data_IF_812643239742
#
_entry.id   IF_812643239742
#
_cell.length_a   1.000
_cell.length_b   1.000
_cell.length_c   1.000
_cell.angle_alpha   90.00
_cell.angle_beta   90.00
_cell.angle_gamma   90.00
#
_symmetry.space_group_name_H-M   'P 1'
#
loop_
_entity.id
_entity.type
_entity.pdbx_description
1 polymer ?
#
# COMPACT_ATOMS: atom_id res chain seq x y z
N UNK A 1 7.23 -2.71 23.29
CA UNK A 1 6.06 -2.09 23.25
C UNK A 1 5.12 -2.54 24.30
N UNK A 2 4.03 -1.59 24.77
CA UNK A 2 3.43 -2.36 25.20
C UNK A 2 2.50 -3.14 24.59
N UNK A 3 1.89 -4.29 25.54
CA UNK A 3 1.32 -5.44 24.47
C UNK A 3 -0.32 -5.06 25.54
N UNK A 4 -0.38 -4.50 26.71
CA UNK A 4 -1.37 -4.57 27.11
C UNK A 4 -2.44 -4.09 26.45
N UNK A 5 -2.53 -2.88 25.93
CA UNK A 5 -3.79 -2.01 24.83
C UNK A 5 -4.32 -2.68 24.04
N UNK A 6 -3.48 -3.90 23.24
CA UNK A 6 -4.11 -4.43 22.14
C UNK A 6 -4.93 -5.44 22.48
N UNK A 7 -4.14 -5.98 24.04
CA UNK A 7 -5.21 -7.38 24.59
C UNK A 7 -6.30 -6.96 24.95
N UNK A 8 -6.58 -5.65 25.68
CA UNK A 8 -7.53 -5.59 26.20
C UNK A 8 -8.84 -5.10 25.06
N UNK A 9 -8.43 -4.20 24.08
CA UNK A 9 -8.84 -4.48 22.83
C UNK A 9 -9.31 -5.67 22.24
N UNK A 10 -8.87 -6.69 21.95
CA UNK A 10 -9.18 -7.69 21.88
C UNK A 10 -9.76 -8.58 22.75
N UNK A 11 -9.86 -8.20 23.82
CA UNK A 11 -10.72 -8.98 24.86
C UNK A 11 -12.05 -8.63 25.12
N UNK A 12 -11.94 -7.04 24.65
CA UNK A 12 -13.27 -6.24 24.59
C UNK A 12 -14.18 -6.80 23.61
N UNK A 13 -13.37 -6.97 22.10
CA UNK A 13 -14.35 -7.37 21.07
C UNK A 13 -14.79 -8.84 21.11
N UNK A 14 -14.00 -9.38 21.85
CA UNK A 14 -14.75 -10.84 21.63
C UNK A 14 -15.75 -11.31 22.88
N UNK A 15 -15.61 -10.31 24.26
CA UNK A 15 -16.56 -10.08 25.01
C UNK A 15 -17.87 -9.55 24.08
N UNK A 16 -18.01 -8.59 23.49
CA UNK A 16 -18.84 -8.41 22.86
C UNK A 16 -19.74 -9.44 21.17
N UNK A 17 -18.87 -9.87 20.73
CA UNK A 17 -18.72 -10.97 19.70
C UNK A 17 -19.67 -12.32 20.49
N UNK A 18 -19.84 -12.17 21.83
CA UNK A 18 -20.87 -12.83 22.98
C UNK A 18 -22.00 -12.53 22.81
N UNK A 19 -22.16 -11.31 22.56
CA UNK A 19 -23.54 -10.63 22.60
C UNK A 19 -23.81 -10.54 21.13
N UNK A 20 -23.10 -9.79 20.41
CA UNK A 20 -23.50 -9.51 18.78
C UNK A 20 -22.52 -9.41 18.04
N UNK A 21 -22.14 -10.67 17.23
CA UNK A 21 -20.95 -11.32 16.73
C UNK A 21 -21.41 -9.62 15.25
N UNK A 22 -22.18 -9.32 14.64
CA UNK A 22 -22.05 -7.95 14.07
C UNK A 22 -21.57 -7.04 14.35
N UNK A 23 -22.02 -6.85 16.09
CA UNK A 23 -21.57 -5.27 16.28
C UNK A 23 -19.83 -5.53 16.65
N UNK A 24 -19.39 -6.80 17.15
CA UNK A 24 -18.09 -7.16 17.02
C UNK A 24 -17.03 -7.03 15.75
N UNK A 25 -17.92 -7.68 14.79
CA UNK A 25 -16.78 -7.56 13.32
C UNK A 25 -16.98 -6.56 12.78
N UNK A 26 -18.40 -5.44 13.31
CA UNK A 26 -18.08 -3.95 12.60
C UNK A 26 -17.21 -3.07 13.52
N UNK A 27 -16.98 -3.29 14.81
CA UNK A 27 -16.04 -2.64 15.57
C UNK A 27 -14.47 -3.12 15.57
N UNK A 28 -14.18 -4.32 14.93
CA UNK A 28 -13.14 -5.13 14.46
C UNK A 28 -12.47 -4.34 12.97
N UNK A 29 -13.27 -4.21 12.44
CA UNK A 29 -13.05 -4.00 10.57
C UNK A 29 -12.99 -2.08 10.80
N UNK A 30 -13.78 -1.95 11.74
CA UNK A 30 -13.35 -0.60 11.86
C UNK A 30 -11.83 0.12 12.06
N UNK A 31 -11.48 -0.45 13.31
CA UNK A 31 -10.06 -0.49 14.07
C UNK A 31 -9.28 -0.76 13.04
N UNK A 32 -9.36 -1.69 12.08
CA UNK A 32 -8.19 -2.80 11.43
C UNK A 32 -8.47 -1.70 10.33
N UNK A 33 -9.49 -1.28 9.82
CA UNK A 33 -9.38 -0.34 8.57
C UNK A 33 -8.61 1.10 9.02
N UNK A 34 -8.30 1.63 10.37
CA UNK A 34 -7.87 3.19 10.48
C UNK A 34 -6.42 2.74 10.72
N UNK A 35 -5.31 3.08 10.16
CA UNK A 35 -3.82 2.43 10.32
C UNK A 35 -3.26 3.61 11.76
N UNK A 36 -3.06 3.46 12.65
CA UNK A 36 -2.66 4.00 13.56
C UNK A 36 -1.16 4.86 13.19
N UNK A 37 -0.20 3.87 12.17
CA UNK A 37 1.22 4.48 11.93
C UNK A 37 1.38 4.60 10.05
N UNK A 38 2.20 4.65 9.83
CA UNK A 38 2.17 5.01 8.36
C UNK A 38 2.12 6.36 7.42
N UNK A 39 1.69 7.24 8.26
CA UNK A 39 1.53 8.57 7.78
C UNK A 39 3.44 9.08 7.54
N UNK A 40 3.27 9.47 6.49
CA UNK A 40 4.50 10.54 6.13
C UNK A 40 4.31 11.83 7.02
N UNK A 41 5.20 11.77 8.91
CA UNK A 41 5.38 13.17 9.15
C UNK A 41 6.37 14.53 8.78
N UNK A 42 7.44 13.94 7.94
CA UNK A 42 8.07 15.09 7.79
C UNK A 42 8.35 14.75 6.16
N UNK A 43 9.15 15.08 5.15
CA UNK A 43 9.94 15.05 3.89
C UNK A 43 11.09 13.75 4.28
N UNK A 44 11.50 12.98 3.27
CA UNK A 44 12.47 12.11 3.59
C UNK A 44 12.86 11.98 2.71
N UNK A 45 14.40 12.05 2.79
CA UNK A 45 15.47 11.98 1.81
C UNK A 45 15.45 10.85 0.20
N UNK A 46 15.15 9.92 1.37
CA UNK A 46 14.82 9.09 -0.05
C UNK A 46 13.72 9.16 -1.44
N UNK A 47 12.54 10.07 -0.76
CA UNK A 47 11.14 10.52 -1.93
C UNK A 47 11.76 11.43 -2.10
N UNK A 48 12.13 12.81 -1.92
CA UNK A 48 12.81 13.90 -1.85
C UNK A 48 13.52 13.53 -3.44
N UNK A 49 14.55 12.68 -3.69
CA UNK A 49 15.39 12.34 -4.68
C UNK A 49 14.41 11.91 -5.92
N UNK A 50 12.98 11.88 -5.74
CA UNK A 50 12.01 10.87 -6.90
C UNK A 50 11.46 12.61 -7.70
N UNK A 51 10.67 12.30 -8.71
CA UNK A 51 9.70 12.56 -9.66
C UNK A 51 8.54 12.34 -8.61
N UNK A 52 7.28 12.98 -7.94
CA UNK A 52 6.77 13.00 -7.34
C UNK A 52 5.18 13.92 -7.67
N UNK A 53 4.68 12.87 -8.17
CA UNK A 53 3.10 12.77 -8.80
C UNK A 53 1.76 12.89 -8.28
N UNK A 54 1.19 13.35 -7.84
CA UNK A 54 -0.56 12.85 -7.28
C UNK A 54 -0.92 12.34 -8.79
N UNK A 55 -2.21 11.12 -8.45
CA UNK A 55 -2.88 10.69 -9.27
C UNK A 55 -4.23 10.79 -8.32
N UNK A 56 -5.47 10.26 -8.79
CA UNK A 56 -6.67 10.57 -7.90
C UNK A 56 -7.58 8.79 -8.27
N UNK A 57 -8.18 8.40 -7.23
CA UNK A 57 -8.68 7.33 -7.61
C UNK A 57 -10.66 8.04 -6.56
N UNK A 58 -11.15 8.43 -7.50
CA UNK A 58 -12.61 9.51 -7.32
C UNK A 58 -11.90 10.50 -6.55
N UNK A 59 -12.47 10.97 -5.44
CA UNK A 59 -12.35 11.89 -4.59
C UNK A 59 -10.74 12.20 -3.64
N UNK A 60 -9.86 10.96 -3.83
CA UNK A 60 -8.92 10.35 -2.98
C UNK A 60 -7.23 11.02 -3.71
N UNK A 61 -6.48 11.48 -3.17
CA UNK A 61 -5.31 11.51 -3.35
C UNK A 61 -4.47 10.30 -3.77
N UNK A 62 -3.57 9.68 -4.62
CA UNK A 62 -2.56 8.65 -4.48
C UNK A 62 -1.27 9.16 -5.03
N UNK A 63 -0.46 9.53 -3.57
CA UNK A 63 0.81 9.87 -3.80
C UNK A 63 1.59 8.53 -4.45
N UNK A 64 2.54 9.16 -5.42
CA UNK A 64 3.30 8.56 -6.15
C UNK A 64 4.53 8.76 -6.04
N UNK A 65 6.11 8.10 -6.23
CA UNK A 65 7.35 8.38 -6.37
C UNK A 65 7.82 7.84 -7.72
N UNK A 66 8.47 8.06 -8.41
CA UNK A 66 9.26 7.50 -9.80
C UNK A 66 10.75 8.26 -9.84
N UNK A 67 11.43 7.48 -10.11
CA UNK A 67 12.83 6.91 -9.89
C UNK A 67 13.00 6.98 -11.87
N UNK A 68 13.43 7.62 -12.51
CA UNK A 68 13.69 7.20 -13.66
C UNK A 68 14.13 6.41 -14.24
N UNK A 69 14.51 5.17 -14.89
CA UNK A 69 15.67 4.29 -15.54
C UNK A 69 14.96 4.12 -17.07
N UNK A 70 15.74 3.49 -17.73
CA UNK A 70 15.55 2.98 -19.00
C UNK A 70 15.11 1.62 -19.48
N UNK A 71 15.15 1.04 -18.37
CA UNK A 71 14.67 -0.34 -18.56
C UNK A 71 12.79 -0.18 -17.70
N UNK A 72 12.57 -1.75 -17.60
CA UNK A 72 11.19 -2.02 -17.58
C UNK A 72 10.28 -1.23 -16.15
N UNK A 73 9.28 -0.48 -16.00
CA UNK A 73 8.95 -0.21 -14.92
C UNK A 73 8.84 -1.05 -13.78
N UNK A 74 9.08 -0.57 -12.53
CA UNK A 74 8.51 -1.45 -11.36
C UNK A 74 7.90 -1.21 -10.88
N UNK A 75 6.59 -1.53 -10.30
CA UNK A 75 5.92 -0.90 -9.00
C UNK A 75 6.05 -1.39 -7.66
N UNK A 76 6.29 -0.94 -6.69
CA UNK A 76 6.40 -0.97 -5.61
C UNK A 76 5.28 -0.57 -4.54
N UNK A 77 4.43 -1.93 -4.08
CA UNK A 77 3.49 -2.21 -3.33
C UNK A 77 3.57 -1.61 -1.58
N UNK A 78 3.73 -1.22 -0.77
CA UNK A 78 3.56 -1.26 0.40
C UNK A 78 2.78 -2.27 1.50
N UNK A 79 3.18 -2.72 2.71
CA UNK A 79 2.18 -3.19 3.19
C UNK A 79 1.25 -1.88 4.21
N UNK A 80 0.76 -3.00 5.17
CA UNK A 80 -0.28 -1.95 6.44
C UNK A 80 0.93 -1.11 7.23
N UNK A 81 0.53 0.16 7.82
CA UNK A 81 1.22 0.85 8.69
C UNK A 81 2.88 1.29 8.21
N UNK A 82 2.67 1.17 6.83
CA UNK A 82 4.10 1.19 6.31
C UNK A 82 3.81 2.39 5.49
N UNK A 83 5.08 3.02 4.17
CA UNK A 83 4.92 3.88 3.43
C UNK A 83 5.90 3.20 2.14
N UNK A 84 6.02 4.50 1.54
CA UNK A 84 7.26 4.17 0.60
C UNK A 84 8.77 4.81 0.63
N UNK A 85 9.07 4.98 1.92
CA UNK A 85 10.07 4.72 2.27
C UNK A 85 10.49 3.43 2.94
N UNK A 86 10.40 3.14 3.02
CA UNK A 86 10.27 0.95 2.96
C UNK A 86 10.96 0.82 2.48
N UNK A 87 11.14 1.19 0.52
CA UNK A 87 11.56 0.36 -0.15
C UNK A 87 13.46 1.05 -0.57
N UNK A 88 13.26 1.82 0.61
CA UNK A 88 14.56 2.79 0.13
C UNK A 88 15.85 1.46 0.15
N UNK A 89 16.02 0.74 0.37
CA UNK A 89 17.10 -0.09 0.06
C UNK A 89 16.87 -1.25 -1.83
N UNK A 90 15.41 -1.13 -1.76
CA UNK A 90 15.50 -1.77 -3.10
C UNK A 90 15.27 -0.75 -4.41
N UNK A 91 14.93 0.29 -3.97
CA UNK A 91 14.91 1.53 -4.79
C UNK A 91 16.80 1.79 -5.02
N UNK A 92 17.70 1.68 -4.60
CA UNK A 92 19.04 1.85 -4.49
C UNK A 92 19.47 0.82 -5.21
N UNK A 93 18.60 -0.40 -5.22
CA UNK A 93 19.61 -1.68 -5.70
C UNK A 93 18.70 -1.37 -7.27
N UNK A 94 17.75 -1.40 -7.64
CA UNK A 94 17.02 -1.08 -8.75
C UNK A 94 17.79 -0.07 -9.86
N UNK A 95 17.78 1.08 -9.08
CA UNK A 95 18.59 2.21 -9.67
C UNK A 95 19.34 2.22 -10.47
N UNK A 96 20.76 1.14 -9.59
CA UNK A 96 21.94 0.53 -10.32
C UNK A 96 21.89 -0.33 -11.69
N UNK A 97 20.70 -0.73 -11.30
CA UNK A 97 20.39 -1.58 -12.67
C UNK A 97 19.75 -1.21 -13.76
N UNK A 98 19.36 0.55 -13.37
CA UNK A 98 18.60 1.14 -14.61
C UNK A 98 17.18 0.96 -14.80
N UNK A 99 16.79 0.15 -13.54
CA UNK A 99 14.70 0.12 -14.09
C UNK A 99 14.32 1.69 -13.30
N UNK A 100 13.60 1.84 -14.27
CA UNK A 100 12.49 2.79 -13.87
C UNK A 100 11.29 2.09 -12.58
N UNK A 101 11.56 3.26 -12.00
CA UNK A 101 10.88 2.27 -10.24
C UNK A 101 9.82 3.22 -10.33
N UNK A 102 8.54 3.17 -9.96
CA UNK A 102 7.46 4.13 -9.27
C UNK A 102 6.74 3.34 -7.71
N UNK A 103 6.85 3.80 -6.95
CA UNK A 103 6.20 3.55 -5.65
C UNK A 103 5.11 4.49 -5.39
N UNK A 104 3.96 3.69 -4.60
CA UNK A 104 2.90 4.62 -4.64
C UNK A 104 2.35 4.13 -2.24
N UNK A 105 2.18 5.28 -2.12
CA UNK A 105 1.81 5.40 -0.56
C UNK A 105 -0.18 4.69 -0.88
N UNK A 106 -0.35 3.71 -0.22
CA UNK A 106 -1.75 2.76 0.19
C UNK A 106 -2.53 4.10 0.90
N UNK A 107 -3.79 3.81 0.50
CA UNK A 107 -5.23 4.78 1.00
C UNK A 107 -4.89 4.47 2.56
N UNK A 108 -4.74 5.81 3.46
CA UNK A 108 -4.63 6.30 4.47
C UNK A 108 -3.40 6.04 5.28
N UNK A 109 -2.00 6.13 3.55
CA UNK A 109 -1.07 5.84 4.27
C UNK A 109 0.16 7.04 4.14
N UNK A 110 0.91 7.03 4.35
CA UNK A 110 2.07 8.25 3.79
C UNK A 110 1.56 9.27 3.30
N UNK A 111 1.35 10.31 1.82
CA UNK A 111 1.06 10.96 1.55
C UNK A 111 -0.50 10.82 1.18
N UNK A 112 -0.91 9.93 0.48
CA UNK A 112 -1.80 9.41 -0.19
C UNK A 112 -3.11 10.44 1.10
N UNK A 113 -4.17 10.06 -0.16
CA UNK A 113 -5.55 10.58 1.22
C UNK A 113 -6.08 8.98 1.67
N UNK A 114 -7.56 9.78 1.86
CA UNK A 114 -7.96 8.60 2.84
C UNK A 114 -8.26 8.42 4.01
N UNK A 115 -9.35 8.55 5.27
CA UNK A 115 -9.28 8.00 6.39
C UNK A 115 -9.12 6.30 6.45
N UNK A 116 -9.77 5.72 5.98
CA UNK A 116 -9.47 3.97 6.02
C UNK A 116 -8.55 3.73 5.00
N UNK A 117 -8.47 1.95 5.53
CA UNK A 117 -7.50 1.29 4.38
C UNK A 117 -8.70 -0.08 4.43
N UNK A 118 -8.30 -0.74 3.05
CA UNK A 118 -8.63 -2.36 3.25
C UNK A 118 -7.92 -2.21 1.68
N UNK A 119 -7.47 -3.71 1.65
CA UNK A 119 -7.09 -4.30 0.32
C UNK A 119 -7.74 -4.14 -1.42
N UNK A 120 -9.06 -3.93 -0.92
CA UNK A 120 -9.97 -3.88 -2.40
C UNK A 120 -9.70 -2.37 -2.60
N UNK A 121 -9.62 -1.04 -1.80
CA UNK A 121 -9.66 0.33 -1.73
C UNK A 121 -8.22 0.49 -2.31
N UNK A 122 -7.39 -0.56 -2.05
CA UNK A 122 -5.90 -0.41 -1.80
C UNK A 122 -5.54 -0.94 -3.63
N UNK A 123 -6.58 -1.56 -4.12
CA UNK A 123 -6.29 -2.04 -5.89
C UNK A 123 -7.10 -1.27 -6.21
N UNK A 124 -8.08 -0.66 -6.47
CA UNK A 124 -8.20 0.28 -6.75
C UNK A 124 -6.94 1.84 -6.62
N UNK A 125 -6.29 2.12 -5.94
CA UNK A 125 -4.79 3.13 -6.65
C UNK A 125 -4.09 1.98 -7.40
N UNK A 126 -3.57 0.55 -7.03
CA UNK A 126 -2.92 0.21 -7.80
C UNK A 126 -3.45 -0.13 -9.07
N UNK A 127 -4.48 -0.08 -9.43
CA UNK A 127 -4.91 -0.01 -10.80
C UNK A 127 -5.03 1.56 -11.56
N UNK A 128 -5.36 2.16 -11.08
CA UNK A 128 -4.68 4.28 -11.01
C UNK A 128 -3.45 3.91 -11.58
N UNK A 129 -2.55 3.80 -10.81
CA UNK A 129 -1.03 3.64 -10.81
C UNK A 129 -0.63 2.42 -12.31
N UNK A 130 -1.01 1.49 -12.30
CA UNK A 130 -1.01 0.79 -13.76
C UNK A 130 -1.54 1.20 -14.80
N UNK A 131 -2.58 2.08 -14.82
CA UNK A 131 -3.10 2.62 -15.63
C UNK A 131 -1.78 3.47 -16.56
N UNK A 132 -1.78 4.48 -15.55
CA UNK A 132 -0.45 5.51 -15.73
C UNK A 132 0.97 5.33 -15.93
N UNK A 133 1.29 4.16 -15.23
CA UNK A 133 2.70 3.80 -15.51
C UNK A 133 2.99 2.70 -16.13
N UNK A 134 2.01 2.30 -16.67
CA UNK A 134 2.23 0.80 -16.99
C UNK A 134 3.22 -0.31 -16.79
N UNK A 135 3.51 -0.13 -15.67
CA UNK A 135 4.60 -1.51 -15.15
C UNK A 135 4.44 -2.64 -15.44
N UNK A 136 5.71 -3.58 -15.73
CA UNK A 136 5.49 -4.66 -16.44
C UNK A 136 5.95 -5.49 -15.51
N UNK A 137 6.79 -5.03 -14.24
CA UNK A 137 7.14 -5.81 -12.82
C UNK A 137 6.26 -5.04 -11.58
N UNK A 138 5.33 -6.15 -11.14
CA UNK A 138 4.62 -5.66 -9.73
C UNK A 138 4.94 -6.43 -8.92
N UNK A 139 5.74 -5.38 -7.62
CA UNK A 139 6.70 -6.06 -6.44
C UNK A 139 5.37 -5.31 -5.12
N UNK A 140 4.68 -6.02 -4.97
CA UNK A 140 4.15 -6.12 -2.91
C UNK A 140 4.28 -6.68 -1.98
N UNK A 141 4.31 -5.78 -0.99
CA UNK A 141 5.04 -6.29 -0.09
C UNK A 141 3.76 -6.73 1.30
N UNK A 142 3.49 -7.98 1.56
CA UNK A 142 1.79 -8.01 2.80
C UNK A 142 0.63 -7.70 2.21
N UNK A 143 -0.10 -6.83 2.33
CA UNK A 143 -0.96 -6.77 2.18
C UNK A 143 -0.97 -5.81 0.93
N UNK A 144 -0.12 -5.02 0.35
CA UNK A 144 0.29 -4.46 -0.71
C UNK A 144 0.64 -5.95 -1.81
N UNK A 145 0.83 -6.83 -1.65
CA UNK A 145 0.71 -8.35 -2.36
C UNK A 145 -1.14 -8.54 -2.55
N UNK A 146 -1.70 -8.51 -1.44
CA UNK A 146 -3.00 -8.75 -2.08
C UNK A 146 -3.47 -7.83 -2.58
N UNK A 147 -3.24 -6.31 -2.87
CA UNK A 147 -3.90 -5.10 -3.33
C UNK A 147 -3.51 -5.92 -4.98
N UNK A 148 -2.73 -6.02 -5.27
CA UNK A 148 -1.94 -6.56 -6.97
C UNK A 148 -2.62 -7.53 -7.15
N UNK A 149 -2.72 -8.98 -6.31
CA UNK A 149 -3.50 -9.78 -6.58
C UNK A 149 -4.83 -9.76 -6.74
N UNK A 150 -5.65 -9.00 -6.18
CA UNK A 150 -6.68 -8.36 -6.55
C UNK A 150 -7.07 -7.90 -7.71
N UNK A 151 -5.94 -6.71 -8.07
CA UNK A 151 -6.41 -5.43 -8.84
C UNK A 151 -5.95 -7.02 -10.41
N UNK A 152 -5.29 -7.91 -9.89
CA UNK A 152 -4.85 -8.58 -11.30
C UNK A 152 -6.07 -9.50 -12.01
N UNK A 153 -6.74 -10.24 -10.72
CA UNK A 153 -7.92 -10.87 -10.91
C UNK A 153 -9.45 -9.79 -11.40
N UNK A 154 -9.37 -8.71 -10.91
CA UNK A 154 -10.45 -8.13 -11.74
C UNK A 154 -9.91 -7.10 -13.10
N UNK A 155 -8.61 -7.32 -13.27
CA UNK A 155 -8.37 -7.03 -14.70
C UNK A 155 -7.31 -8.30 -15.55
N UNK A 156 -7.96 -8.96 -15.89
CA UNK A 156 -7.30 -10.58 -16.27
C UNK A 156 -6.54 -10.11 -17.56
N UNK A 157 -6.86 -9.12 -17.84
CA UNK A 157 -5.91 -8.29 -19.17
C UNK A 157 -5.14 -7.65 -19.37
N UNK A 158 -4.28 -7.11 -18.05
CA UNK A 158 -3.37 -6.69 -17.67
C UNK A 158 -2.23 -7.76 -17.54
N UNK A 159 -1.46 -7.36 -18.18
CA UNK A 159 0.07 -8.70 -18.29
C UNK A 159 1.27 -7.78 -17.51
N UNK A 160 1.28 -8.54 -16.64
CA UNK A 160 2.29 -8.22 -15.81
C UNK A 160 3.55 -9.91 -16.42
N UNK A 161 4.78 -8.74 -16.33
CA UNK A 161 5.98 -10.02 -17.08
C UNK A 161 6.50 -10.58 -15.55
N UNK A 162 6.29 -9.85 -14.44
CA UNK A 162 7.07 -10.69 -13.20
C UNK A 162 6.13 -10.29 -11.98
N UNK A 163 5.89 -11.07 -11.33
CA UNK A 163 5.13 -11.01 -9.51
C UNK A 163 5.95 -11.21 -8.74
N UNK A 164 6.61 -10.23 -7.91
CA UNK A 164 7.20 -10.59 -6.57
C UNK A 164 6.32 -10.24 -5.36
N UNK A 165 5.96 -11.15 -4.49
CA UNK A 165 5.34 -11.17 -3.37
C UNK A 165 6.58 -11.14 -1.95
N UNK A 166 6.27 -10.24 -1.02
CA UNK A 166 7.16 -10.09 0.00
C UNK A 166 6.49 -10.31 1.55
N UNK A 167 6.51 -11.46 1.82
CA UNK A 167 5.36 -11.33 3.28
C UNK A 167 4.41 -11.26 3.03
N UNK A 168 3.73 -12.33 1.88
CA UNK A 168 2.18 -11.87 1.77
C UNK A 168 1.93 -13.31 2.18
#
# INVERSE_FOLDING_TARGET
MNTFIPKLIGGSINVLAHLSQSMASNLALDLFSRPLKGRLKQPHTTLDKSDKKLLYYENLEIATYQWRGSKQTVLLAHGWQSNSVRWKNIIVRLQKLDYNIVALDAPAHGASGSKIFNAVLYSKFVEVVCKEFKPSILMGHSVGGMAISYFLKKNSNYKADTLVFLGA
#
